data_IF_469954344454
#
_entry.id   IF_469954344454
#
_cell.length_a   1.000
_cell.length_b   1.000
_cell.length_c   1.000
_cell.angle_alpha   90.00
_cell.angle_beta   90.00
_cell.angle_gamma   90.00
#
_symmetry.space_group_name_H-M   'P 1'
#
loop_
_entity.id
_entity.type
_entity.pdbx_description
1 polymer ?
#
# COMPACT_ATOMS: atom_id res chain seq x y z
N UNK A 1 -23.68 31.56 -53.17
CA UNK A 1 -22.31 32.27 -53.07
C UNK A 1 -22.22 32.95 -52.01
N UNK A 2 -20.80 33.28 -51.61
CA UNK A 2 -20.57 34.43 -50.27
C UNK A 2 -20.67 33.93 -48.75
N UNK A 3 -19.98 32.93 -48.11
CA UNK A 3 -19.21 33.72 -47.14
C UNK A 3 -19.66 34.09 -45.94
N UNK A 4 -19.04 33.97 -44.80
CA UNK A 4 -17.92 33.64 -44.13
C UNK A 4 -18.41 32.56 -42.86
N UNK A 5 -17.39 31.98 -42.08
CA UNK A 5 -15.95 31.81 -41.23
C UNK A 5 -16.99 32.11 -40.14
N UNK A 6 -16.65 31.21 -39.41
CA UNK A 6 -17.11 31.72 -37.49
C UNK A 6 -16.53 30.53 -36.78
N UNK A 7 -15.38 29.68 -36.80
CA UNK A 7 -14.61 28.98 -35.74
C UNK A 7 -14.43 29.57 -34.43
N UNK A 8 -15.30 28.64 -33.84
CA UNK A 8 -15.31 29.23 -32.83
C UNK A 8 -14.06 27.38 -32.07
N UNK A 9 -12.88 27.84 -32.25
CA UNK A 9 -12.15 27.24 -31.16
C UNK A 9 -12.31 27.09 -29.65
N UNK A 10 -13.06 26.49 -29.36
CA UNK A 10 -12.89 26.03 -28.08
C UNK A 10 -11.75 25.65 -27.62
N UNK A 11 -10.77 26.47 -27.18
CA UNK A 11 -9.29 26.56 -26.42
C UNK A 11 -9.60 25.70 -25.44
N UNK A 12 -9.59 24.21 -25.62
CA UNK A 12 -9.32 23.67 -24.69
C UNK A 12 -7.73 24.13 -24.26
N UNK A 13 -7.37 24.89 -23.64
CA UNK A 13 -6.30 24.89 -22.71
C UNK A 13 -6.04 23.49 -21.95
N UNK A 14 -5.39 22.70 -23.05
CA UNK A 14 -4.40 21.54 -22.76
C UNK A 14 -3.30 22.39 -22.23
N UNK A 15 -3.75 22.88 -20.91
CA UNK A 15 -2.35 23.40 -20.20
C UNK A 15 -1.51 21.75 -19.98
N UNK A 16 -0.26 21.77 -20.58
CA UNK A 16 0.68 20.83 -19.81
C UNK A 16 1.00 21.35 -18.51
N UNK A 17 0.10 20.95 -17.78
CA UNK A 17 0.15 21.12 -16.29
C UNK A 17 1.23 19.63 -15.97
N UNK A 18 2.73 19.85 -16.24
CA UNK A 18 3.66 19.70 -15.37
C UNK A 18 3.61 20.77 -13.98
N UNK A 19 2.58 20.53 -13.56
CA UNK A 19 2.43 20.66 -12.57
C UNK A 19 3.25 19.60 -11.56
N UNK A 20 4.16 19.42 -10.40
CA UNK A 20 5.17 18.57 -9.71
C UNK A 20 4.13 18.32 -8.64
N UNK A 21 3.56 16.76 -8.33
CA UNK A 21 3.22 16.43 -7.73
C UNK A 21 3.30 17.11 -6.18
N UNK A 22 1.95 17.01 -5.66
CA UNK A 22 1.70 18.33 -4.56
C UNK A 22 0.73 17.44 -3.62
N UNK A 23 0.52 17.95 -2.33
CA UNK A 23 -0.33 18.13 -1.75
C UNK A 23 -1.90 17.81 -2.36
N UNK A 24 -1.83 18.37 -3.08
CA UNK A 24 -3.35 18.55 -3.34
C UNK A 24 -3.66 17.77 -4.78
N UNK A 25 -2.83 17.04 -5.05
CA UNK A 25 -3.04 15.91 -6.19
C UNK A 25 -3.32 14.78 -5.74
N UNK A 26 -4.49 14.06 -6.63
CA UNK A 26 -5.15 12.98 -6.18
C UNK A 26 -4.04 12.02 -5.76
N UNK A 27 -4.65 10.57 -5.11
CA UNK A 27 -3.62 9.67 -5.06
C UNK A 27 -3.74 8.73 -6.53
N UNK A 28 -4.20 8.81 -7.59
CA UNK A 28 -4.04 8.16 -8.99
C UNK A 28 -3.05 9.06 -9.69
N UNK A 29 -3.16 10.71 -9.14
CA UNK A 29 -2.04 11.19 -9.61
C UNK A 29 -0.76 10.87 -9.39
N UNK A 30 -0.43 10.56 -7.70
CA UNK A 30 0.19 10.57 -6.89
C UNK A 30 0.76 8.84 -7.25
N UNK A 31 0.25 7.75 -7.70
CA UNK A 31 0.70 6.27 -7.80
C UNK A 31 0.89 6.38 -9.08
N UNK A 32 0.23 6.95 -10.21
CA UNK A 32 0.83 6.79 -11.76
C UNK A 32 2.02 7.36 -11.99
N UNK A 33 2.53 9.00 -11.08
CA UNK A 33 4.04 8.98 -11.26
C UNK A 33 5.24 8.70 -10.97
N UNK A 34 5.77 8.38 -12.06
CA UNK A 34 7.53 7.96 -12.05
C UNK A 34 8.13 8.60 -11.11
N UNK A 35 8.29 9.63 -10.96
CA UNK A 35 8.59 10.44 -10.22
C UNK A 35 8.61 10.35 -8.43
N UNK A 36 7.93 9.93 -8.33
CA UNK A 36 7.35 9.50 -6.64
C UNK A 36 7.39 8.47 -6.30
N UNK A 37 7.54 8.26 -5.02
CA UNK A 37 7.24 6.49 -4.49
C UNK A 37 6.71 6.73 -2.74
N UNK A 38 5.89 6.07 -3.39
CA UNK A 38 4.85 6.21 -2.00
C UNK A 38 4.78 5.37 -0.83
N UNK A 39 5.68 4.94 0.10
CA UNK A 39 5.53 4.63 1.50
C UNK A 39 4.64 4.14 2.66
N UNK A 40 3.55 3.45 1.91
CA UNK A 40 2.49 3.47 2.22
C UNK A 40 3.08 2.10 3.71
N UNK A 41 2.20 2.63 5.08
CA UNK A 41 2.05 1.59 6.02
C UNK A 41 1.53 0.19 5.70
N UNK A 42 1.92 -0.97 6.68
CA UNK A 42 1.29 -2.16 5.86
C UNK A 42 0.22 -2.72 7.03
N UNK A 43 -0.77 -3.15 6.43
CA UNK A 43 -1.50 -4.04 6.82
C UNK A 43 -1.04 -5.62 7.39
N UNK A 44 -1.09 -6.30 8.36
CA UNK A 44 -0.63 -7.62 8.60
C UNK A 44 -2.15 -8.77 8.04
N UNK A 45 -1.93 -9.41 6.90
CA UNK A 45 -2.68 -10.51 6.79
C UNK A 45 -1.87 -11.83 5.81
N UNK A 46 -1.30 -12.18 7.41
CA UNK A 46 -0.63 -13.30 7.29
C UNK A 46 0.72 -13.36 6.62
N UNK A 47 1.42 -11.89 5.73
CA UNK A 47 2.06 -11.13 5.69
C UNK A 47 1.65 -9.24 5.76
N UNK A 48 2.93 -8.64 5.47
CA UNK A 48 2.90 -7.33 5.25
C UNK A 48 2.19 -7.15 4.07
N UNK A 49 1.20 -6.16 4.01
CA UNK A 49 0.30 -5.84 2.62
C UNK A 49 0.12 -4.47 2.81
N UNK A 50 0.81 -3.15 1.65
CA UNK A 50 0.62 -1.56 1.60
C UNK A 50 -0.90 -1.62 2.03
N UNK A 51 -1.35 -0.41 2.63
CA UNK A 51 -2.57 -0.06 2.83
C UNK A 51 -3.00 0.41 1.28
N UNK A 52 -2.59 0.74 0.82
CA UNK A 52 -2.87 1.15 -0.96
C UNK A 52 -3.14 -0.32 -1.91
N UNK A 53 -2.88 -1.36 -0.97
CA UNK A 53 -3.13 -2.47 -2.15
C UNK A 53 -4.16 -2.88 -1.18
N UNK A 54 -4.91 -2.76 -0.08
CA UNK A 54 -5.89 -3.18 0.31
C UNK A 54 -7.36 -2.55 0.27
N UNK A 55 -8.32 -2.50 0.72
CA UNK A 55 -10.11 -2.28 0.21
C UNK A 55 -10.69 -2.70 1.54
N UNK A 56 -12.04 -2.35 1.55
CA UNK A 56 -12.95 -3.16 2.95
C UNK A 56 -13.55 -3.63 2.62
N UNK A 57 -14.01 -4.66 2.64
CA UNK A 57 -15.00 -5.91 2.81
C UNK A 57 -16.08 -6.31 4.08
N UNK A 58 -17.02 -4.87 4.28
CA UNK A 58 -17.45 -4.98 5.27
C UNK A 58 -16.75 -4.48 6.74
N UNK A 59 -16.53 -5.53 7.64
CA UNK A 59 -15.90 -5.08 8.99
C UNK A 59 -14.30 -6.18 8.93
N UNK A 60 -13.79 -6.72 7.46
CA UNK A 60 -12.20 -7.10 7.52
C UNK A 60 -11.84 -6.09 6.13
N UNK A 61 -10.27 -6.07 6.24
CA UNK A 61 -9.80 -5.66 5.52
C UNK A 61 -9.41 -6.64 4.24
N UNK A 62 -9.55 -6.70 2.73
CA UNK A 62 -8.98 -7.45 1.79
C UNK A 62 -7.79 -6.85 0.93
N UNK A 63 -7.36 -7.68 0.62
CA UNK A 63 -6.15 -7.35 -0.99
C UNK A 63 -6.75 -7.08 -2.19
N UNK A 64 -6.97 -6.04 -2.90
CA UNK A 64 -7.45 -5.72 -4.16
C UNK A 64 -7.62 -6.47 -4.88
N UNK A 65 -6.70 -7.33 -5.16
CA UNK A 65 -5.97 -8.44 -5.94
C UNK A 65 -5.83 -10.26 -5.38
N UNK A 66 -5.99 -11.01 -5.80
CA UNK A 66 -5.40 -12.13 -5.01
C UNK A 66 -3.41 -12.03 -5.02
N UNK A 67 -3.26 -12.56 -4.04
CA UNK A 67 -1.66 -12.57 -3.70
C UNK A 67 -1.12 -14.01 -3.85
N UNK A 68 0.03 -14.13 -4.90
CA UNK A 68 0.43 -15.36 -4.87
C UNK A 68 1.23 -16.09 -3.86
N UNK A 69 1.32 -17.44 -3.35
CA UNK A 69 1.20 -17.87 -2.03
C UNK A 69 2.52 -19.00 -2.66
N UNK A 70 3.55 -18.67 -2.62
CA UNK A 70 5.09 -19.45 -2.75
C UNK A 70 5.53 -19.95 -1.89
N UNK A 71 5.95 -21.29 -1.98
CA UNK A 71 6.83 -21.86 -1.40
C UNK A 71 8.41 -22.05 -1.85
N UNK A 72 9.60 -22.22 -0.61
CA UNK A 72 10.75 -22.71 -1.38
C UNK A 72 10.43 -24.73 -1.42
N UNK A 73 10.97 -25.07 -2.64
CA UNK A 73 11.09 -26.27 -3.16
C UNK A 73 13.02 -26.62 -3.03
N UNK A 74 13.25 -27.28 -2.42
CA UNK A 74 14.71 -28.00 -2.58
C UNK A 74 14.84 -29.02 -3.35
N UNK A 75 15.79 -29.32 -4.53
CA UNK A 75 15.75 -29.89 -5.64
C UNK A 75 17.79 -30.03 -5.59
N UNK A 76 18.27 -30.95 -4.44
CA UNK A 76 19.22 -30.85 -3.87
C UNK A 76 20.26 -29.45 -3.73
N UNK A 77 20.95 -28.77 -4.12
CA UNK A 77 21.96 -27.89 -3.77
C UNK A 77 21.01 -26.08 -4.48
N UNK A 78 19.90 -27.05 -4.92
CA UNK A 78 19.08 -25.60 -5.63
C UNK A 78 17.55 -25.33 -5.30
N UNK A 79 17.45 -24.18 -4.41
CA UNK A 79 16.43 -23.69 -4.50
C UNK A 79 15.45 -22.93 -4.86
N UNK A 80 14.35 -23.52 -5.32
CA UNK A 80 13.29 -22.74 -6.08
C UNK A 80 11.69 -22.30 -5.20
N UNK A 81 11.57 -20.82 -5.55
CA UNK A 81 10.51 -20.61 -5.09
C UNK A 81 9.25 -21.07 -6.24
N UNK A 82 8.18 -22.06 -5.94
CA UNK A 82 7.06 -22.02 -6.37
C UNK A 82 6.09 -21.44 -6.30
N UNK A 83 5.28 -21.29 -7.15
CA UNK A 83 3.82 -20.61 -6.53
C UNK A 83 2.79 -22.21 -6.83
N UNK A 84 2.18 -21.65 -5.46
CA UNK A 84 1.05 -22.99 -4.93
C UNK A 84 0.34 -22.57 -4.47
N UNK A 85 -0.27 -21.70 -4.54
CA UNK A 85 -1.68 -21.06 -5.09
C UNK A 85 -1.88 -19.64 -5.11
N UNK A 86 -2.97 -19.18 -5.41
CA UNK A 86 -3.34 -17.60 -5.39
C UNK A 86 -4.91 -17.26 -4.86
N UNK A 87 -4.92 -16.27 -4.21
CA UNK A 87 -5.98 -15.99 -3.21
C UNK A 87 -5.98 -14.36 -2.65
N UNK A 88 -7.11 -14.19 -2.59
CA UNK A 88 -7.19 -12.80 -1.70
C UNK A 88 -6.85 -13.16 -0.23
N UNK A 89 -6.10 -12.71 0.44
CA UNK A 89 -6.21 -12.18 1.93
C UNK A 89 -6.78 -11.31 2.76
N UNK A 90 -7.50 -11.38 3.89
CA UNK A 90 -8.26 -10.69 4.34
C UNK A 90 -7.64 -10.92 5.60
N UNK A 91 -8.35 -9.77 6.47
CA UNK A 91 -7.92 -9.97 7.87
C UNK A 91 -9.18 -8.99 8.74
N UNK A 92 -9.51 -9.30 9.91
CA UNK A 92 -10.61 -8.49 10.40
C UNK A 92 -9.71 -7.15 11.06
N UNK A 93 -10.67 -5.88 10.71
CA UNK A 93 -10.75 -4.15 10.83
C UNK A 93 -10.41 -4.95 12.52
N UNK A 94 -11.38 -5.25 13.35
CA UNK A 94 -10.64 -5.30 14.90
C UNK A 94 -10.25 -6.44 14.79
N UNK A 95 -9.16 -6.79 15.85
CA UNK A 95 -8.69 -8.29 15.68
C UNK A 95 -8.67 -8.15 17.23
N UNK A 96 -8.41 -9.41 17.40
CA UNK A 96 -8.27 -10.62 18.91
C UNK A 96 -7.23 -11.14 19.05
N UNK A 97 -6.28 -11.08 19.64
CA UNK A 97 -4.98 -12.29 19.43
C UNK A 97 -4.41 -12.71 20.62
N UNK A 98 -4.57 -13.77 20.34
CA UNK A 98 -3.42 -14.23 21.87
C UNK A 98 -1.97 -14.60 21.76
N UNK A 99 -1.20 -13.73 22.78
CA UNK A 99 -0.26 -13.85 22.19
C UNK A 99 0.43 -14.74 24.25
N UNK A 100 1.69 -15.29 23.86
CA UNK A 100 2.30 -15.39 24.85
C UNK A 100 3.05 -14.73 25.55
N UNK A 101 2.81 -13.85 26.47
CA UNK A 101 4.12 -13.05 27.27
C UNK A 101 4.87 -14.22 28.22
N UNK A 102 6.38 -13.88 28.39
CA UNK A 102 7.24 -14.77 28.69
C UNK A 102 7.76 -13.76 29.77
N UNK A 103 7.83 -13.93 30.81
CA UNK A 103 8.40 -13.08 32.00
C UNK A 103 9.46 -14.24 33.08
N UNK A 104 10.47 -13.79 33.10
CA UNK A 104 11.45 -13.99 34.21
C UNK A 104 11.62 -13.85 35.77
N UNK A 105 10.54 -14.59 36.53
CA UNK A 105 10.44 -14.60 37.96
C UNK A 105 11.35 -15.79 38.83
N UNK A 106 12.69 -15.18 39.67
CA UNK A 106 13.61 -16.12 40.21
C UNK A 106 13.61 -17.08 39.54
N UNK A 107 14.69 -16.77 38.15
CA UNK A 107 14.97 -18.28 37.85
C UNK A 107 14.27 -18.92 36.66
N UNK A 108 12.65 -18.94 37.07
CA UNK A 108 11.78 -19.43 36.29
C UNK A 108 11.50 -18.56 35.27
N UNK A 109 10.96 -19.10 33.96
CA UNK A 109 10.47 -18.66 32.63
C UNK A 109 8.73 -18.57 32.84
N UNK A 110 8.12 -18.13 33.55
CA UNK A 110 6.51 -17.81 33.54
C UNK A 110 5.81 -17.26 32.39
N UNK A 111 5.47 -17.96 31.39
CA UNK A 111 4.82 -17.63 30.29
C UNK A 111 3.19 -17.82 30.23
N UNK A 112 2.57 -16.25 30.19
CA UNK A 112 1.61 -16.11 30.30
C UNK A 112 0.63 -15.83 29.00
N UNK A 113 -0.60 -16.17 28.70
CA UNK A 113 -1.65 -16.37 27.44
C UNK A 113 -2.13 -15.13 27.72
N UNK A 114 -1.87 -13.75 26.84
CA UNK A 114 -2.32 -12.22 27.03
C UNK A 114 -3.24 -12.08 25.77
N UNK A 115 -4.62 -12.14 25.66
CA UNK A 115 -5.63 -11.56 24.57
C UNK A 115 -5.44 -10.01 24.68
N UNK A 116 -4.24 -9.30 23.21
CA UNK A 116 -4.28 -7.94 22.60
C UNK A 116 -5.24 -7.75 21.70
N UNK A 117 -5.63 -6.72 21.64
CA UNK A 117 -7.23 -6.52 21.17
C UNK A 117 -5.86 -4.62 20.18
N UNK A 118 -6.57 -4.93 19.33
CA UNK A 118 -6.33 -4.09 18.05
C UNK A 118 -7.18 -3.73 17.00
N UNK A 119 -7.08 -2.52 16.59
CA UNK A 119 -7.83 -2.16 15.32
C UNK A 119 -6.72 -1.84 14.47
N UNK A 120 -7.19 -2.13 12.97
CA UNK A 120 -6.36 -1.13 11.68
C UNK A 120 -7.20 0.15 11.70
N UNK A 121 -6.14 1.10 11.29
CA UNK A 121 -7.30 2.71 11.34
C UNK A 121 -7.62 2.97 9.46
N UNK A 122 -8.92 2.77 9.53
CA UNK A 122 -8.84 3.18 7.81
C UNK A 122 -8.58 4.43 6.98
N UNK A 123 -8.33 5.28 8.00
CA UNK A 123 -8.10 6.57 7.46
C UNK A 123 -6.09 6.26 7.52
N UNK A 124 -5.30 6.89 6.74
CA UNK A 124 -3.66 6.29 7.37
C UNK A 124 -2.89 7.77 6.80
N UNK A 125 -1.94 8.10 7.57
CA UNK A 125 -0.67 9.78 7.07
C UNK A 125 0.18 8.70 5.95
N UNK A 126 -0.22 8.78 4.57
CA UNK A 126 1.27 7.75 3.96
C UNK A 126 2.50 8.85 3.54
N UNK A 127 3.89 9.15 3.93
CA UNK A 127 4.72 9.57 2.73
C UNK A 127 4.87 9.48 1.48
N UNK A 128 4.99 10.62 0.76
CA UNK A 128 5.37 10.76 -1.01
C UNK A 128 6.76 11.29 -0.83
N UNK A 129 7.89 10.64 -1.54
CA UNK A 129 8.62 10.99 -2.03
C UNK A 129 9.04 10.83 -3.21
N UNK A 130 9.97 12.13 -3.59
CA UNK A 130 10.45 12.27 -5.03
C UNK A 130 11.25 11.42 -5.14
N UNK A 131 11.51 10.36 -6.20
CA UNK A 131 12.87 9.32 -6.55
C UNK A 131 14.07 10.25 -7.07
N UNK A 132 15.04 10.94 -6.48
CA UNK A 132 16.18 11.06 -7.08
C UNK A 132 16.93 10.27 -7.46
N UNK A 133 16.87 9.22 -8.87
CA UNK A 133 17.77 8.80 -9.24
C UNK A 133 19.38 9.50 -9.43
N UNK A 134 20.42 8.94 -8.98
CA UNK A 134 21.56 9.03 -9.50
C UNK A 134 22.33 7.93 -9.61
N UNK A 135 23.73 7.43 -10.36
CA UNK A 135 23.71 6.55 -11.24
C UNK A 135 24.09 5.01 -10.36
N UNK A 136 24.38 5.54 -8.87
CA UNK A 136 24.78 4.22 -8.35
C UNK A 136 23.75 4.23 -7.06
N UNK A 137 22.43 4.74 -6.81
CA UNK A 137 21.87 4.34 -5.51
C UNK A 137 20.28 5.40 -5.79
N UNK A 138 18.88 4.50 -5.43
CA UNK A 138 18.09 5.36 -5.23
C UNK A 138 17.93 6.17 -4.41
N UNK A 139 17.47 7.81 -4.38
CA UNK A 139 17.57 8.02 -3.18
C UNK A 139 16.32 8.40 -3.77
N UNK A 140 15.98 9.32 -2.34
CA UNK A 140 14.44 9.77 -2.34
C UNK A 140 14.92 11.00 -1.10
N UNK A 141 13.85 12.08 -1.59
CA UNK A 141 13.66 13.17 -0.72
C UNK A 141 11.90 13.20 -0.66
N UNK A 142 11.85 13.42 0.71
CA UNK A 142 10.70 13.81 1.39
C UNK A 142 9.83 15.16 0.60
N UNK A 143 8.48 14.30 0.43
CA UNK A 143 7.52 15.93 -0.45
C UNK A 143 6.91 16.04 0.76
N UNK A 144 6.16 15.49 1.23
CA UNK A 144 4.88 15.70 2.05
C UNK A 144 4.03 14.10 2.38
N UNK A 145 3.22 14.33 3.67
CA UNK A 145 2.55 13.40 3.86
C UNK A 145 1.01 13.75 3.77
N UNK A 146 0.49 12.53 2.87
CA UNK A 146 -0.69 12.58 2.76
C UNK A 146 -2.16 11.47 3.21
N UNK A 147 -3.22 11.94 3.79
CA UNK A 147 -4.42 11.03 4.06
C UNK A 147 -4.38 10.23 3.05
N UNK A 148 -4.47 8.91 3.28
CA UNK A 148 -5.20 7.98 2.14
C UNK A 148 -6.42 7.28 3.13
N UNK A 149 -7.44 7.18 2.51
CA UNK A 149 -8.72 6.18 3.17
C UNK A 149 -8.99 4.93 2.22
N UNK A 150 -8.80 3.91 2.80
CA UNK A 150 -9.05 2.60 2.21
C UNK A 150 -10.19 2.75 1.71
N UNK A 151 -10.83 2.51 0.16
CA UNK A 151 -11.83 2.27 0.07
C UNK A 151 -12.47 0.86 -0.07
N UNK A 152 -14.05 1.39 -0.53
CA UNK A 152 -14.58 -0.04 -0.60
C UNK A 152 -14.28 -0.97 -1.37
N UNK A 153 -13.98 -2.57 -1.21
CA UNK A 153 -14.05 -3.18 -2.75
C UNK A 153 -15.11 -2.91 -3.29
N UNK A 154 -15.04 -3.55 -4.26
CA UNK A 154 -15.94 -3.72 -5.92
C UNK A 154 -16.45 -5.20 -5.73
#
# INVERSE_FOLDING_TARGET
MKKAFGLLVAMMFAVPAFAGISKNSSWEEIMSAKTVVVKAPTVYMGRSVDYTFVCQDGNSLRTIKPVDTTVSKSYGDREEVVVVGSGYLSTPINYTHTVENCFWNNNQRLCKNQTVKGSYALTVSIPVYRLISTKNADHYTFLFNKSYTVPQCD
#
